data_IF_948516067630
#
_entry.id   IF_948516067630
#
_cell.length_a   1.000
_cell.length_b   1.000
_cell.length_c   1.000
_cell.angle_alpha   90.00
_cell.angle_beta   90.00
_cell.angle_gamma   90.00
#
_symmetry.space_group_name_H-M   'P 1'
#
loop_
_entity.id
_entity.type
_entity.pdbx_description
1 polymer ?
#
# COMPACT_ATOMS: atom_id res chain seq x y z
N UNK A 1 -7.89 -11.27 13.81
CA UNK A 1 -6.35 -12.40 13.77
C UNK A 1 -6.24 -12.56 12.35
N UNK A 2 -5.57 -12.37 11.58
CA UNK A 2 -4.75 -12.58 10.71
C UNK A 2 -4.34 -13.61 10.10
N UNK A 3 -4.06 -13.63 8.96
CA UNK A 3 -3.57 -15.07 8.33
C UNK A 3 -2.21 -14.88 7.95
N UNK A 4 -1.46 -13.91 7.81
CA UNK A 4 -0.55 -12.96 7.48
C UNK A 4 0.54 -13.12 8.32
N UNK A 5 0.06 -11.55 9.11
CA UNK A 5 0.53 -11.38 10.53
C UNK A 5 -0.53 -11.06 11.67
N UNK A 6 -0.79 -11.17 12.57
CA UNK A 6 -1.14 -10.91 13.66
C UNK A 6 -2.63 -9.75 13.11
N UNK A 7 -2.64 -8.83 13.03
CA UNK A 7 -3.71 -8.35 12.46
C UNK A 7 -4.07 -7.94 10.60
N UNK A 8 -3.37 -8.53 10.53
CA UNK A 8 -3.55 -8.97 8.74
C UNK A 8 -4.05 -10.13 8.32
N UNK A 9 -4.81 -9.93 7.26
CA UNK A 9 -5.31 -10.94 6.61
C UNK A 9 -5.12 -11.26 4.55
N UNK A 10 -4.70 -12.20 4.00
CA UNK A 10 -4.38 -11.89 2.42
C UNK A 10 -6.00 -11.56 1.76
N UNK A 11 -7.17 -11.69 2.33
CA UNK A 11 -8.98 -11.09 1.87
C UNK A 11 -8.40 -9.57 1.96
N UNK A 12 -8.03 -8.96 3.12
CA UNK A 12 -7.86 -7.66 2.66
C UNK A 12 -6.63 -7.31 2.00
N UNK A 13 -6.22 -7.50 1.40
CA UNK A 13 -5.42 -6.97 0.29
C UNK A 13 -5.88 -7.61 -0.96
N UNK A 14 -7.00 -8.32 -1.23
CA UNK A 14 -7.94 -8.67 -2.48
C UNK A 14 -7.65 -7.63 -3.57
N UNK A 15 -8.06 -7.77 -4.80
CA UNK A 15 -8.26 -7.28 -5.94
C UNK A 15 -9.57 -6.99 -5.88
N UNK A 16 -10.01 -5.48 -5.68
CA UNK A 16 -11.37 -5.04 -5.79
C UNK A 16 -12.19 -5.53 -7.37
N UNK A 17 -11.49 -6.14 -8.20
CA UNK A 17 -12.18 -6.22 -9.24
C UNK A 17 -12.92 -7.46 -9.63
N UNK A 18 -12.37 -8.13 -8.20
CA UNK A 18 -13.51 -9.95 -8.31
C UNK A 18 -12.97 -10.95 -8.63
N UNK A 19 -11.21 -10.85 -9.10
CA UNK A 19 -10.74 -12.07 -9.89
C UNK A 19 -9.84 -12.62 -8.56
N UNK A 20 -10.03 -11.99 -7.06
CA UNK A 20 -9.52 -13.01 -6.41
C UNK A 20 -7.93 -13.20 -5.91
N UNK A 21 -7.17 -12.60 -7.07
CA UNK A 21 -6.18 -11.59 -6.40
C UNK A 21 -5.69 -11.48 -5.48
N UNK A 22 -5.17 -12.37 -4.27
CA UNK A 22 -4.56 -11.38 -3.41
C UNK A 22 -3.01 -11.74 -2.96
N UNK A 23 -2.32 -11.80 -3.51
CA UNK A 23 -0.78 -12.26 -3.18
C UNK A 23 0.44 -10.89 -2.79
N UNK A 24 -0.46 -10.36 -2.06
CA UNK A 24 0.97 -9.11 -1.14
C UNK A 24 1.75 -9.15 -0.97
N UNK A 25 2.82 -8.58 -0.79
CA UNK A 25 4.04 -8.85 -0.06
C UNK A 25 4.14 -9.12 1.14
N UNK A 26 4.58 -9.95 1.52
CA UNK A 26 4.71 -10.26 3.06
C UNK A 26 5.62 -9.42 3.73
N UNK A 27 6.40 -8.58 3.12
CA UNK A 27 7.28 -7.85 3.37
C UNK A 27 6.62 -6.11 3.29
N UNK A 28 5.68 -6.05 2.51
CA UNK A 28 4.96 -4.85 3.19
C UNK A 28 4.04 -5.02 3.71
N UNK A 29 3.38 -5.96 4.02
CA UNK A 29 2.26 -6.90 5.45
C UNK A 29 3.71 -6.37 6.83
N UNK A 30 4.48 -6.57 6.95
CA UNK A 30 5.28 -6.61 7.79
C UNK A 30 5.45 -5.23 8.47
N UNK A 31 5.01 -4.22 7.78
CA UNK A 31 5.91 -2.98 7.91
C UNK A 31 4.35 -2.56 8.11
N UNK A 32 3.45 -2.43 7.45
CA UNK A 32 1.89 -2.51 8.17
C UNK A 32 1.54 -2.30 9.65
N UNK A 33 2.17 -4.02 9.82
CA UNK A 33 1.94 -4.59 11.17
C UNK A 33 2.54 -3.81 12.16
N UNK A 34 3.90 -3.03 11.73
CA UNK A 34 4.54 -2.31 12.50
C UNK A 34 3.96 -0.90 12.90
N UNK A 35 3.60 -0.02 11.80
CA UNK A 35 2.42 0.68 11.80
C UNK A 35 1.62 0.58 12.39
N UNK A 36 0.52 -0.62 12.26
CA UNK A 36 -0.60 -0.60 13.34
C UNK A 36 0.00 -1.18 14.77
N UNK A 37 0.87 -1.69 15.42
CA UNK A 37 1.41 -1.87 16.62
C UNK A 37 1.95 -0.45 17.14
N UNK A 38 2.63 0.61 16.43
CA UNK A 38 2.57 1.89 16.59
C UNK A 38 1.82 2.66 16.89
N UNK A 39 0.78 2.83 15.90
CA UNK A 39 -0.35 3.40 16.55
C UNK A 39 -1.36 2.94 17.34
N UNK A 40 -1.36 1.40 17.67
CA UNK A 40 -2.47 1.02 18.08
C UNK A 40 -3.89 1.51 17.86
N UNK A 41 -4.06 1.65 16.66
CA UNK A 41 -5.35 1.74 15.96
C UNK A 41 -5.18 0.83 14.77
N UNK A 42 -6.73 0.54 14.18
CA UNK A 42 -7.19 -0.23 13.35
C UNK A 42 -6.77 0.71 11.85
N UNK A 43 -6.17 -0.07 11.21
CA UNK A 43 -6.05 0.29 9.73
C UNK A 43 -6.51 -0.20 8.81
N UNK A 44 -7.36 0.12 7.84
CA UNK A 44 -8.44 -0.10 6.79
C UNK A 44 -7.82 0.06 5.39
N UNK A 45 -7.66 -1.21 5.07
CA UNK A 45 -7.00 -1.32 3.37
C UNK A 45 -7.89 -1.17 2.78
N UNK A 46 -8.13 -0.01 1.28
CA UNK A 46 -9.12 0.06 0.81
C UNK A 46 -8.78 -0.28 -0.78
N UNK A 47 -7.24 -0.51 -0.82
CA UNK A 47 -7.02 -0.83 -1.98
C UNK A 47 -5.53 -1.47 -2.20
N UNK A 48 -5.45 -2.98 -2.33
CA UNK A 48 -4.52 -3.74 -2.25
C UNK A 48 -3.84 -4.10 -3.31
N UNK A 49 -4.24 -5.56 -3.90
CA UNK A 49 -3.51 -5.45 -5.28
C UNK A 49 -4.88 -5.05 -6.25
N UNK A 50 -4.01 -4.69 -7.37
CA UNK A 50 -5.16 -4.34 -8.51
C UNK A 50 -4.45 -5.13 -9.62
N UNK A 51 -4.99 -6.25 -10.13
CA UNK A 51 -4.78 -7.30 -11.59
C UNK A 51 -4.57 -5.91 -12.47
N UNK A 52 -3.77 -6.25 -13.66
CA UNK A 52 -3.67 -5.33 -14.58
C UNK A 52 -4.89 -4.84 -15.28
N UNK A 53 -5.55 -5.77 -15.56
CA UNK A 53 -6.93 -5.48 -16.29
C UNK A 53 -7.68 -3.93 -15.10
N UNK A 54 -7.74 -4.89 -13.99
CA UNK A 54 -8.49 -3.67 -13.09
C UNK A 54 -7.22 -2.44 -13.26
N UNK A 55 -6.32 -2.46 -13.19
CA UNK A 55 -5.35 -1.13 -13.03
C UNK A 55 -5.95 -0.26 -14.52
N UNK A 56 -6.07 -0.83 -15.61
CA UNK A 56 -5.95 -0.30 -16.95
C UNK A 56 -7.00 0.40 -16.99
N UNK A 57 -8.29 -0.33 -16.28
CA UNK A 57 -9.96 0.11 -16.98
C UNK A 57 -10.11 1.48 -15.10
N UNK A 58 -9.51 1.25 -14.32
CA UNK A 58 -9.87 2.59 -13.11
C UNK A 58 -8.88 3.76 -13.82
N UNK A 59 -7.59 3.74 -15.00
CA UNK A 59 -6.83 4.48 -14.99
C UNK A 59 -5.90 4.59 -14.59
N UNK A 60 -5.78 3.61 -13.88
CA UNK A 60 -4.37 3.19 -12.59
C UNK A 60 -2.61 3.66 -13.83
N UNK A 61 -1.81 4.27 -12.84
CA UNK A 61 -0.32 4.45 -13.74
C UNK A 61 0.15 3.37 -14.36
N UNK A 62 0.88 3.50 -14.94
CA UNK A 62 1.43 1.78 -16.20
C UNK A 62 2.44 1.48 -14.74
N UNK A 63 2.47 0.24 -14.73
CA UNK A 63 3.55 0.15 -13.66
C UNK A 63 3.48 0.37 -12.09
N UNK A 64 1.82 0.12 -11.99
CA UNK A 64 1.10 0.37 -10.85
C UNK A 64 1.88 -0.90 -10.21
N UNK A 65 2.18 0.10 -8.45
CA UNK A 65 3.33 -0.41 -7.11
C UNK A 65 1.80 -1.45 -6.80
N UNK A 66 0.61 -1.44 -7.35
CA UNK A 66 -0.46 -2.37 -6.17
C UNK A 66 -0.45 -3.59 -7.88
N UNK A 67 0.09 -3.35 -9.00
CA UNK A 67 -0.32 -4.57 -9.55
C UNK A 67 0.76 -5.67 -9.45
N UNK A 68 0.60 -6.63 -9.40
CA UNK A 68 1.86 -7.66 -8.65
C UNK A 68 2.93 -7.90 -9.81
N UNK A 69 3.76 -7.64 -9.27
CA UNK A 69 5.17 -8.11 -10.00
C UNK A 69 6.68 -8.80 -9.11
N UNK A 70 7.95 -9.65 -10.23
CA UNK A 70 8.14 -9.73 -9.16
C UNK A 70 9.30 -8.99 -8.80
N UNK A 71 9.99 -8.31 -7.79
CA UNK A 71 10.81 -7.34 -7.78
C UNK A 71 12.05 -8.02 -7.33
N UNK A 72 12.72 -9.52 -7.67
CA UNK A 72 13.50 -9.96 -7.47
C UNK A 72 13.59 -10.58 -6.53
N UNK A 73 12.42 -10.42 -5.10
CA UNK A 73 13.13 -10.21 -3.62
C UNK A 73 12.97 -11.68 -2.88
N UNK A 74 12.77 -12.24 -3.64
CA UNK A 74 12.13 -14.42 -3.47
C UNK A 74 11.01 -14.15 -2.83
N UNK A 75 9.98 -13.15 -3.47
CA UNK A 75 8.41 -13.35 -2.86
C UNK A 75 7.75 -13.67 -3.98
N UNK A 76 8.35 -13.56 -5.35
CA UNK A 76 7.44 -13.96 -6.49
C UNK A 76 6.39 -12.94 -6.73
N UNK A 77 5.82 -13.11 -8.14
CA UNK A 77 4.75 -12.36 -8.41
C UNK A 77 3.79 -11.71 -7.36
N UNK A 78 3.84 -10.17 -6.64
CA UNK A 78 3.35 -10.10 -5.41
C UNK A 78 3.02 -8.37 -5.80
N UNK A 79 2.05 -8.00 -5.01
CA UNK A 79 1.44 -6.58 -5.11
C UNK A 79 2.20 -5.83 -3.74
N UNK A 80 3.29 -4.85 -3.98
CA UNK A 80 4.10 -3.66 -3.10
C UNK A 80 2.97 -2.66 -2.58
N UNK A 81 2.15 -2.42 -2.88
CA UNK A 81 1.57 -1.35 -2.44
C UNK A 81 0.38 -1.89 -1.62
N UNK A 82 -0.33 -0.43 -1.09
CA UNK A 82 -1.46 -0.30 -0.51
C UNK A 82 -2.06 0.86 -0.49
N UNK A 83 -3.39 0.82 -0.28
CA UNK A 83 -4.22 2.25 0.11
C UNK A 83 -4.90 2.07 1.48
N UNK A 84 -4.36 3.01 2.61
CA UNK A 84 -5.37 3.25 3.56
C UNK A 84 -6.06 4.30 3.69
N UNK A 85 -7.46 3.61 4.04
CA UNK A 85 -8.15 4.90 4.34
C UNK A 85 -7.61 5.87 5.69
N UNK A 86 -8.34 7.03 5.84
CA UNK A 86 -8.40 8.31 6.31
C UNK A 86 -8.95 8.75 6.85
N UNK A 87 -9.31 8.73 8.31
CA UNK A 87 -11.48 9.33 8.22
C UNK A 87 -10.73 11.13 8.51
N UNK A 88 -9.76 11.61 9.15
CA UNK A 88 -10.01 12.72 8.88
C UNK A 88 -8.18 13.50 9.15
N UNK A 89 -7.68 14.55 9.56
CA UNK A 89 -6.33 14.86 9.73
C UNK A 89 -5.63 14.47 10.46
N UNK A 90 -6.25 14.12 11.55
CA UNK A 90 -5.61 13.83 12.96
C UNK A 90 -5.44 12.24 12.59
N UNK A 91 -5.83 11.19 12.01
CA UNK A 91 -5.66 10.03 11.73
C UNK A 91 -4.24 10.02 10.67
N UNK A 92 -4.27 10.98 9.68
CA UNK A 92 -3.72 11.16 8.61
C UNK A 92 -1.78 11.51 9.54
N UNK A 93 -2.11 12.56 10.36
CA UNK A 93 -0.92 12.62 11.30
C UNK A 93 -0.51 11.38 11.71
N UNK A 94 -1.38 10.89 12.64
CA UNK A 94 -1.13 9.42 13.32
C UNK A 94 -0.34 8.63 12.44
N UNK A 95 -0.74 8.34 11.43
CA UNK A 95 -0.13 7.29 10.67
C UNK A 95 1.46 7.94 10.05
N UNK A 96 1.33 8.96 9.67
CA UNK A 96 2.02 9.73 9.13
C UNK A 96 3.80 9.81 10.02
N UNK A 97 3.68 9.82 11.42
CA UNK A 97 4.34 9.83 12.70
C UNK A 97 4.74 8.02 12.96
N UNK A 98 4.07 7.14 12.59
CA UNK A 98 4.27 5.68 12.48
C UNK A 98 4.95 5.34 11.19
N UNK A 99 4.43 5.80 9.77
CA UNK A 99 5.10 5.24 8.74
C UNK A 99 6.26 5.74 8.48
N UNK A 100 6.70 6.86 9.00
CA UNK A 100 8.48 7.21 8.71
C UNK A 100 9.48 6.32 9.98
N UNK A 101 9.15 5.96 10.97
CA UNK A 101 9.94 5.51 11.72
C UNK A 101 10.17 3.78 11.14
N UNK A 102 8.83 3.69 10.56
CA UNK A 102 9.20 2.09 10.13
C UNK A 102 10.02 1.71 9.05
N UNK A 103 9.97 2.72 8.59
CA UNK A 103 10.73 2.64 7.35
C UNK A 103 10.29 2.61 5.52
N UNK A 104 8.98 3.05 5.73
CA UNK A 104 8.27 3.82 4.44
C UNK A 104 8.97 4.92 3.76
N UNK A 105 9.36 4.37 2.51
CA UNK A 105 10.39 5.52 1.77
C UNK A 105 9.58 5.73 0.57
N UNK A 106 8.46 5.18 0.45
CA UNK A 106 7.75 5.64 -1.03
C UNK A 106 5.67 6.18 0.02
N UNK A 107 5.48 6.85 -0.17
CA UNK A 107 3.93 7.51 0.46
C UNK A 107 3.66 8.63 -1.03
N UNK A 108 2.21 8.52 -0.32
CA UNK A 108 1.28 9.59 -1.44
C UNK A 108 0.05 9.68 -0.77
N UNK A 109 -0.23 11.38 -0.94
CA UNK A 109 -1.27 11.74 0.49
C UNK A 109 -2.33 11.95 -0.55
N UNK A 110 -3.44 10.62 -0.49
CA UNK A 110 -4.92 11.54 -1.24
C UNK A 110 -5.71 12.06 -0.46
N UNK A 111 -6.73 12.23 -1.21
CA UNK A 111 -7.78 13.08 -0.31
C UNK A 111 -8.41 12.22 0.75
N UNK A 112 -8.86 11.19 1.00
CA UNK A 112 -9.26 10.30 2.06
C UNK A 112 -8.52 9.34 2.33
N UNK A 113 -7.17 8.73 1.64
CA UNK A 113 -6.05 7.83 1.99
C UNK A 113 -4.61 8.21 1.74
N UNK A 114 -3.68 7.46 2.49
CA UNK A 114 -2.96 7.00 2.32
C UNK A 114 -1.87 6.30 1.54
N UNK A 115 -1.45 6.34 0.51
CA UNK A 115 -0.61 5.34 -0.76
C UNK A 115 0.68 5.13 0.11
N UNK A 116 1.16 3.47 0.33
CA UNK A 116 2.22 3.03 1.28
C UNK A 116 2.96 2.33 0.01
N UNK A 117 4.23 2.00 -0.35
CA UNK A 117 4.39 0.99 -0.91
C UNK A 117 6.01 0.98 -0.99
N UNK A 118 6.66 -0.30 -1.60
CA UNK A 118 7.99 -0.48 -1.21
C UNK A 118 8.39 -0.97 -2.52
N UNK A 119 8.16 -0.13 -3.76
CA UNK A 119 8.47 -0.30 -5.42
C UNK A 119 9.88 -0.01 -5.41
N UNK A 120 10.88 -0.17 -5.70
CA UNK A 120 11.84 -0.28 -5.68
C UNK A 120 12.02 0.00 -6.95
N UNK A 121 11.89 -0.17 -7.86
CA UNK A 121 11.44 0.33 -9.37
C UNK A 121 11.67 1.89 -9.22
N UNK A 122 10.54 2.27 -8.29
CA UNK A 122 11.03 4.07 -8.77
C UNK A 122 11.31 4.69 -7.17
N UNK A 123 11.74 5.85 -7.96
CA UNK A 123 11.88 6.73 -6.73
C UNK A 123 11.74 6.34 -5.35
N UNK A 124 13.58 6.62 -4.43
CA UNK A 124 13.18 6.28 -3.19
C UNK A 124 13.06 7.67 -2.52
N UNK A 125 12.58 7.59 -1.07
CA UNK A 125 12.46 8.93 -0.38
C UNK A 125 11.75 10.42 -0.97
N UNK A 126 10.13 9.66 -1.33
CA UNK A 126 9.79 10.64 -2.03
C UNK A 126 8.09 10.87 -1.39
N UNK A 127 7.55 11.69 -1.01
CA UNK A 127 5.98 12.00 -0.71
C UNK A 127 5.24 12.64 -1.89
N UNK A 128 4.70 11.66 -2.24
CA UNK A 128 3.56 12.41 -3.43
C UNK A 128 2.43 12.54 -3.37
N UNK A 129 1.31 13.78 -3.64
CA UNK A 129 0.13 13.85 -3.73
C UNK A 129 -0.14 13.82 -5.05
N UNK A 130 -1.56 13.80 -5.14
CA UNK A 130 -2.01 13.33 -6.46
C UNK A 130 -3.07 14.61 -7.03
N UNK A 131 -2.56 15.68 -6.48
CA UNK A 131 -3.03 17.19 -7.11
C UNK A 131 -2.48 17.72 -7.45
N UNK A 132 -0.35 17.56 -7.37
CA UNK A 132 0.39 18.36 -8.28
C UNK A 132 1.37 16.92 -9.04
N UNK A 133 1.49 17.54 -10.27
CA UNK A 133 1.65 16.07 -11.39
C UNK A 133 3.48 15.86 -11.38
N UNK A 134 4.29 15.43 -10.42
CA UNK A 134 5.29 15.56 -10.19
C UNK A 134 5.80 13.87 -10.44
N UNK A 135 4.67 13.29 -10.65
CA UNK A 135 4.68 12.33 -11.65
C UNK A 135 5.70 10.93 -10.43
N UNK A 136 5.88 10.97 -9.18
CA UNK A 136 6.31 9.65 -8.78
C UNK A 136 6.08 8.82 -8.49
N UNK A 137 4.64 8.86 -8.27
CA UNK A 137 3.88 7.82 -7.97
C UNK A 137 3.49 6.95 -9.10
#
# INVERSE_FOLDING_TARGET
MGDITKNFSKREFECNCGCENNNISETLVNLLQNVRDLTGRSIHITSGIRCKDYNDKIGGVKNSAHVPADLGTGEGEVGHAVDVFISNSSNRFELLEAVFPVGFKRLGIGHNFLHLDIDKRKPQNVGFDYYIKDHVG
#
